data_IF_376251865161
#
_entry.id   IF_376251865161
#
_cell.length_a   1.000
_cell.length_b   1.000
_cell.length_c   1.000
_cell.angle_alpha   90.00
_cell.angle_beta   90.00
_cell.angle_gamma   90.00
#
_symmetry.space_group_name_H-M   'P 1'
#
loop_
_entity.id
_entity.type
_entity.pdbx_description
1 polymer ?
#
# COMPACT_ATOMS: atom_id res chain seq x y z
N UNK A 1 2.42 8.90 4.52
CA UNK A 1 1.32 9.54 4.55
C UNK A 1 0.52 9.02 5.72
N UNK A 2 -0.60 9.76 6.44
CA UNK A 2 -1.60 9.22 7.69
C UNK A 2 -1.68 8.16 8.18
N UNK A 3 -1.41 7.46 9.42
CA UNK A 3 -2.19 6.67 9.68
C UNK A 3 -3.02 6.56 10.78
N UNK A 4 -3.37 5.36 11.66
CA UNK A 4 -4.36 5.19 12.12
C UNK A 4 -4.54 3.53 12.93
N UNK A 5 -3.85 3.22 13.79
CA UNK A 5 -2.97 2.41 14.23
C UNK A 5 -3.63 2.89 16.05
N UNK A 6 -4.27 1.69 16.15
CA UNK A 6 -4.37 1.91 17.89
C UNK A 6 -2.95 1.26 18.74
N UNK A 7 -3.26 2.08 20.16
CA UNK A 7 -2.02 1.67 20.74
C UNK A 7 -1.35 0.42 20.92
N UNK A 8 -2.67 -0.98 21.15
CA UNK A 8 -3.05 -1.91 20.94
C UNK A 8 -2.25 -3.05 20.07
N UNK A 9 -2.43 -2.33 18.60
CA UNK A 9 -1.52 -2.38 17.43
C UNK A 9 -0.23 -2.49 17.33
N UNK A 10 0.08 -1.27 18.02
CA UNK A 10 1.79 -0.66 17.49
C UNK A 10 2.14 -1.90 18.73
N UNK A 11 1.84 -2.42 19.28
CA UNK A 11 2.65 -3.22 20.23
C UNK A 11 3.30 -4.75 19.38
N UNK A 12 3.00 -5.01 18.48
CA UNK A 12 3.35 -5.83 17.19
C UNK A 12 4.26 -5.04 16.80
N UNK A 13 5.82 -5.88 16.84
CA UNK A 13 6.72 -4.98 15.60
C UNK A 13 6.46 -5.30 14.46
N UNK A 14 6.02 -5.89 13.81
CA UNK A 14 5.51 -5.86 12.70
C UNK A 14 4.54 -4.34 11.71
N UNK A 15 3.65 -4.33 12.72
CA UNK A 15 2.74 -3.11 12.87
C UNK A 15 3.35 -1.83 12.99
N UNK A 16 4.26 -1.97 13.75
CA UNK A 16 4.88 -0.49 14.47
C UNK A 16 5.79 -0.38 13.38
N UNK A 17 6.39 -1.66 12.32
CA UNK A 17 7.24 -1.64 11.44
C UNK A 17 6.50 -0.55 10.11
N UNK A 18 5.52 -1.38 9.85
CA UNK A 18 4.51 -1.42 8.74
C UNK A 18 4.29 0.04 9.02
N UNK A 19 3.72 0.74 9.87
CA UNK A 19 3.62 2.52 10.33
C UNK A 19 4.59 2.90 9.90
N UNK A 20 5.63 2.81 10.33
CA UNK A 20 6.90 4.02 9.95
C UNK A 20 7.05 3.96 8.56
N UNK A 21 7.02 3.12 7.66
CA UNK A 21 7.08 2.64 6.21
C UNK A 21 6.00 3.52 5.59
N UNK A 22 4.83 3.13 5.93
CA UNK A 22 3.42 4.12 5.51
C UNK A 22 4.01 5.12 5.67
N UNK A 23 4.19 5.96 6.91
CA UNK A 23 4.49 7.05 7.13
C UNK A 23 5.23 7.90 6.10
N UNK A 24 6.47 7.24 5.55
CA UNK A 24 6.87 7.35 4.58
C UNK A 24 6.68 8.30 3.45
N UNK A 25 5.79 7.69 2.97
CA UNK A 25 5.26 8.26 1.96
C UNK A 25 4.98 10.11 1.82
N UNK A 26 5.35 10.69 1.30
CA UNK A 26 5.26 12.11 0.46
C UNK A 26 4.04 13.05 -0.08
N UNK A 27 3.67 11.51 -1.41
CA UNK A 27 2.89 12.10 -2.02
C UNK A 27 3.23 12.12 -3.28
N UNK A 28 4.65 12.29 -2.99
CA UNK A 28 5.51 12.90 -4.31
C UNK A 28 5.51 12.95 -5.99
N UNK A 29 4.38 11.29 -6.29
CA UNK A 29 3.70 11.00 -7.71
C UNK A 29 5.50 9.99 -8.51
N UNK A 30 6.24 9.73 -7.83
CA UNK A 30 7.23 9.49 -8.14
C UNK A 30 6.84 7.75 -8.68
N UNK A 31 6.38 7.34 -8.10
CA UNK A 31 6.29 5.67 -7.91
C UNK A 31 5.01 5.84 -8.90
N UNK A 32 4.04 6.68 -9.11
CA UNK A 32 3.25 6.50 -9.72
C UNK A 32 3.93 6.46 -11.68
N UNK A 33 4.77 7.30 -11.93
CA UNK A 33 5.59 7.75 -12.82
C UNK A 33 6.38 6.60 -13.57
N UNK A 34 6.60 5.78 -12.39
CA UNK A 34 7.75 4.47 -13.05
C UNK A 34 7.02 3.13 -13.19
N UNK A 35 5.74 3.31 -12.39
CA UNK A 35 5.25 1.84 -12.56
C UNK A 35 4.30 1.17 -13.77
N UNK A 36 4.72 0.73 -14.05
CA UNK A 36 4.25 -0.34 -15.91
C UNK A 36 3.05 -0.74 -15.75
N UNK A 37 2.46 -1.32 -14.40
CA UNK A 37 1.07 -1.54 -14.39
C UNK A 37 0.24 -0.25 -14.97
N UNK A 38 0.30 0.68 -13.72
CA UNK A 38 -0.80 1.87 -13.56
C UNK A 38 -0.18 2.70 -15.03
N UNK A 39 1.27 2.83 -15.43
CA UNK A 39 1.13 3.58 -16.87
C UNK A 39 0.31 2.49 -17.82
N UNK A 40 0.07 1.66 -18.14
CA UNK A 40 -0.71 1.12 -19.30
C UNK A 40 -2.03 0.93 -18.73
N UNK A 41 -2.48 0.55 -17.10
CA UNK A 41 -3.78 0.52 -17.11
C UNK A 41 -4.74 1.62 -16.50
N UNK A 42 -3.90 2.56 -15.79
CA UNK A 42 -4.44 4.25 -15.72
C UNK A 42 -5.46 4.04 -13.96
N UNK A 43 -5.81 2.79 -13.52
CA UNK A 43 -6.25 2.88 -12.28
C UNK A 43 -5.35 2.84 -11.30
N UNK A 44 -5.47 4.24 -10.47
CA UNK A 44 -5.06 4.14 -9.20
C UNK A 44 -4.74 3.37 -8.22
N UNK A 45 -5.87 2.42 -8.56
CA UNK A 45 -5.49 1.09 -7.20
C UNK A 45 -4.50 0.05 -7.86
N UNK A 46 -4.13 0.11 -9.07
CA UNK A 46 -2.73 -0.50 -9.76
C UNK A 46 -1.34 0.42 -9.55
N UNK A 47 -1.54 1.34 -8.95
CA UNK A 47 -0.16 1.90 -9.00
C UNK A 47 0.18 1.61 -7.29
N UNK A 48 1.70 1.86 -7.40
CA UNK A 48 2.32 1.48 -6.11
C UNK A 48 1.52 1.74 -4.70
N UNK A 49 1.12 3.23 -4.91
CA UNK A 49 0.67 4.18 -3.99
C UNK A 49 -0.29 3.15 -3.32
N UNK A 50 -1.67 3.22 -4.39
CA UNK A 50 -2.80 2.80 -4.51
C UNK A 50 -2.68 1.50 -3.41
N UNK A 51 -2.09 0.60 -3.92
CA UNK A 51 -1.70 -0.66 -3.48
C UNK A 51 -1.48 -0.73 -1.86
N UNK A 52 -0.28 0.30 -1.61
CA UNK A 52 -0.01 0.46 -0.10
C UNK A 52 -1.19 1.37 0.66
N UNK A 53 -1.70 1.76 -0.27
CA UNK A 53 -3.38 2.43 0.50
C UNK A 53 -4.26 0.92 0.99
N UNK A 54 -4.21 0.45 0.27
CA UNK A 54 -5.12 -1.11 0.38
C UNK A 54 -4.48 -2.09 1.42
N UNK A 55 -3.53 -1.88 1.81
CA UNK A 55 -2.91 -2.78 2.22
C UNK A 55 -2.74 -1.83 3.98
N UNK A 56 -2.47 -0.58 3.91
CA UNK A 56 -2.72 0.00 5.08
C UNK A 56 -3.80 -0.19 5.72
N UNK A 57 -5.40 -0.10 4.82
CA UNK A 57 -6.44 -0.65 5.30
C UNK A 57 -6.68 -1.71 5.52
N UNK A 58 -6.01 -2.38 5.31
CA UNK A 58 -6.09 -4.03 5.78
C UNK A 58 -5.90 -3.93 7.00
N UNK A 59 -4.57 -3.27 7.37
CA UNK A 59 -3.63 -3.24 8.72
C UNK A 59 -4.67 -2.61 9.73
N UNK A 60 -4.78 -1.76 9.34
CA UNK A 60 -5.64 -0.61 9.95
C UNK A 60 -6.70 -0.85 10.83
N UNK A 61 -7.41 -1.86 10.06
CA UNK A 61 -8.81 -2.52 10.21
C UNK A 61 -9.07 -3.70 10.98
N UNK A 62 -7.65 -4.80 10.83
CA UNK A 62 -7.34 -5.90 11.31
C UNK A 62 -7.90 -6.76 10.63
N UNK A 63 -8.08 -6.85 9.02
CA UNK A 63 -9.27 -7.76 8.16
C UNK A 63 -8.81 -8.13 7.26
N UNK A 64 -8.93 -9.10 6.58
CA UNK A 64 -7.91 -10.09 5.21
C UNK A 64 -8.03 -9.30 4.25
N UNK A 65 -7.51 -9.40 2.69
CA UNK A 65 -7.62 -9.39 1.92
C UNK A 65 -8.81 -9.58 1.89
N UNK A 66 -9.92 -8.59 0.91
CA UNK A 66 -10.94 -8.97 -0.13
C UNK A 66 -10.43 -9.21 -1.43
N UNK A 67 -11.11 -10.02 -2.35
CA UNK A 67 -11.08 -10.01 -3.57
C UNK A 67 -10.51 -8.65 -4.21
N UNK A 68 -11.34 -7.37 -4.11
CA UNK A 68 -10.57 -6.68 -4.71
C UNK A 68 -9.18 -6.18 -4.31
N UNK A 69 -8.83 -6.60 -3.05
CA UNK A 69 -7.23 -5.99 -2.70
C UNK A 69 -6.83 -6.85 -3.25
N UNK A 70 -7.05 -8.46 -3.66
CA UNK A 70 -6.03 -9.51 -4.05
C UNK A 70 -6.36 -8.99 -5.69
N UNK A 71 -6.95 -8.71 -6.16
CA UNK A 71 -6.95 -8.35 -7.74
C UNK A 71 -5.81 -7.51 -7.87
N UNK A 72 -5.78 -6.12 -7.42
CA UNK A 72 -4.81 -5.14 -7.73
C UNK A 72 -3.56 -5.41 -6.68
N UNK A 73 -3.18 -5.97 -5.96
CA UNK A 73 -1.83 -6.80 -5.11
C UNK A 73 -1.18 -7.60 -6.50
N UNK A 74 -1.98 -8.60 -6.89
CA UNK A 74 -1.47 -9.86 -8.02
C UNK A 74 -1.53 -8.97 -9.55
N UNK A 75 -1.43 -7.77 -9.51
CA UNK A 75 -1.02 -7.01 -10.84
C UNK A 75 0.07 -6.43 -10.55
N UNK A 76 0.97 -6.29 -9.49
CA UNK A 76 2.18 -6.55 -9.74
C UNK A 76 3.22 -7.48 -9.71
N UNK A 77 4.10 -6.59 -11.26
CA UNK A 77 5.32 -7.49 -11.42
C UNK A 77 6.29 -7.56 -10.61
N UNK A 78 6.05 -6.99 -9.31
CA UNK A 78 7.51 -7.55 -8.71
C UNK A 78 8.86 -6.67 -9.16
N UNK A 79 8.71 -5.71 -10.13
CA UNK A 79 9.93 -5.44 -11.09
C UNK A 79 11.12 -3.67 -9.98
N UNK A 80 10.41 -3.61 -8.95
CA UNK A 80 11.05 -2.43 -7.71
C UNK A 80 11.23 -1.19 -8.76
N UNK A 81 10.02 -1.08 -9.43
CA UNK A 81 10.37 0.32 -10.26
C UNK A 81 9.95 1.95 -9.46
N UNK A 82 9.38 1.34 -8.58
CA UNK A 82 8.54 2.13 -7.07
C UNK A 82 9.63 2.30 -6.32
#
# INVERSE_FOLDING_TARGET
>A
MQTHFSEDQLKDPAIQRSNEILRSCVHCGFCTATCPTYQVLGDELDSPRGRIYLIKDMLENDRPADEKTVKHIDRCLSCLAC
#
